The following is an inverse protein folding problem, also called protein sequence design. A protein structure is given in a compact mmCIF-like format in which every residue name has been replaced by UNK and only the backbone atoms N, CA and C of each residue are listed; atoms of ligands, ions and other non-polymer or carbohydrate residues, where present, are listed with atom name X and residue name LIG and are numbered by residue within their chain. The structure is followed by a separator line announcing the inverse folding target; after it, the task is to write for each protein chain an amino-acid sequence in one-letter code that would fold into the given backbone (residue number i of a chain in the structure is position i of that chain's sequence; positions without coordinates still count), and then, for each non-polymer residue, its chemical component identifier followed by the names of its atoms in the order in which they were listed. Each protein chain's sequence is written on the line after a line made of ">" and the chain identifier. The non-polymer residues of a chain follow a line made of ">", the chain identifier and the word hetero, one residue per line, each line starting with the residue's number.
data_IF_248027636745
#
_entry.id   IF_248027636745
#
_cell.length_a   1.000
_cell.length_b   1.000
_cell.length_c   1.000
_cell.angle_alpha   90.00
_cell.angle_beta   90.00
_cell.angle_gamma   90.00
#
_symmetry.space_group_name_H-M   'P 1'
#
loop_
_entity.id
_entity.type
_entity.pdbx_description
1 polymer ?
#
# COMPACT_ATOMS: atom_id res chain seq x y z
N UNK A 1 15.97 -43.92 -30.71
CA UNK A 1 15.08 -43.40 -30.50
C UNK A 1 14.66 -42.92 -29.20
N UNK A 2 15.83 -43.16 -27.83
CA UNK A 2 15.61 -43.14 -26.71
C UNK A 2 16.18 -41.51 -26.34
N UNK A 3 17.20 -41.37 -27.93
CA UNK A 3 17.93 -40.08 -27.19
C UNK A 3 16.79 -38.83 -27.85
N UNK A 4 15.57 -39.04 -28.63
CA UNK A 4 14.54 -37.94 -28.76
C UNK A 4 13.72 -37.55 -27.55
N UNK A 5 13.66 -38.48 -26.71
CA UNK A 5 12.91 -37.90 -25.51
C UNK A 5 12.94 -37.25 -24.56
N UNK A 6 15.11 -37.14 -24.11
CA UNK A 6 15.78 -36.54 -23.46
C UNK A 6 15.47 -34.96 -23.97
N UNK A 7 15.58 -34.57 -24.93
CA UNK A 7 15.16 -33.13 -25.51
C UNK A 7 14.15 -32.64 -25.42
N UNK A 8 13.19 -33.20 -24.91
CA UNK A 8 11.94 -32.65 -25.02
C UNK A 8 11.01 -32.53 -23.30
N UNK A 9 11.82 -33.29 -22.72
CA UNK A 9 11.87 -32.62 -21.35
C UNK A 9 12.41 -31.43 -20.86
N UNK A 10 13.23 -30.98 -21.33
CA UNK A 10 14.20 -29.25 -21.50
C UNK A 10 12.99 -28.17 -21.67
N UNK A 11 11.69 -28.10 -22.30
CA UNK A 11 11.55 -27.01 -22.73
C UNK A 11 9.69 -26.70 -21.97
N UNK A 12 10.21 -27.47 -20.81
CA UNK A 12 8.56 -26.62 -19.67
C UNK A 12 9.03 -25.70 -19.32
N UNK A 13 7.89 -24.44 -20.16
CA UNK A 13 8.18 -23.28 -19.23
C UNK A 13 8.03 -23.45 -18.24
N UNK A 14 9.07 -22.81 -17.58
CA UNK A 14 8.94 -22.57 -16.19
C UNK A 14 7.53 -21.21 -15.96
N UNK A 15 6.59 -21.30 -16.08
CA UNK A 15 5.31 -20.55 -15.82
C UNK A 15 5.31 -20.20 -14.07
N UNK A 16 6.36 -18.96 -14.28
CA UNK A 16 6.53 -18.53 -13.13
C UNK A 16 5.21 -17.53 -13.13
N UNK A 17 4.38 -17.71 -12.17
CA UNK A 17 3.43 -17.77 -11.82
C UNK A 17 3.45 -15.93 -11.17
N UNK A 18 3.24 -15.13 -11.68
CA UNK A 18 3.85 -13.75 -11.09
C UNK A 18 2.56 -13.81 -9.85
N UNK A 19 2.64 -14.17 -8.25
CA UNK A 19 1.96 -14.20 -7.70
C UNK A 19 1.71 -12.72 -7.24
N UNK A 20 0.43 -12.37 -7.49
CA UNK A 20 -0.14 -10.99 -7.40
C UNK A 20 -0.15 -10.62 -6.16
N UNK A 21 1.06 -9.01 -5.94
CA UNK A 21 1.12 -8.89 -4.86
C UNK A 21 -0.36 -8.31 -3.43
N UNK A 22 -0.11 -9.15 -2.32
CA UNK A 22 -0.82 -9.44 -1.74
C UNK A 22 -1.82 -8.24 -1.08
N UNK A 23 -1.03 -6.80 -1.30
CA UNK A 23 -1.87 -5.57 -1.17
C UNK A 23 -2.83 -5.28 -2.47
N UNK A 24 -2.07 -5.74 -3.71
CA UNK A 24 -3.29 -5.88 -4.65
C UNK A 24 -4.10 -6.91 -4.74
N UNK A 25 -4.35 -7.84 -4.29
CA UNK A 25 -4.90 -8.93 -3.66
C UNK A 25 -6.22 -8.30 -3.13
N UNK A 26 -6.20 -7.55 -2.06
CA UNK A 26 -6.93 -6.87 -0.98
C UNK A 26 -7.72 -6.02 -1.96
N UNK A 27 -6.90 -4.96 -2.72
CA UNK A 27 -7.21 -4.30 -3.58
C UNK A 27 -8.62 -4.28 -4.66
N UNK A 28 -8.34 -5.41 -5.81
CA UNK A 28 -9.04 -6.38 -6.01
C UNK A 28 -10.01 -6.98 -5.77
N UNK A 29 -9.94 -7.39 -4.29
CA UNK A 29 -10.81 -8.33 -3.69
C UNK A 29 -12.18 -7.39 -3.45
N UNK A 30 -11.72 -6.13 -3.02
CA UNK A 30 -13.14 -5.53 -2.28
C UNK A 30 -13.35 -4.10 -2.61
N UNK A 31 -12.37 -3.72 -3.66
CA UNK A 31 -13.10 -2.52 -4.69
C UNK A 31 -14.14 -2.67 -4.85
N UNK A 32 -14.25 -1.60 -5.20
CA UNK A 32 -16.27 -1.48 -5.88
C UNK A 32 -17.10 -2.24 -5.35
N UNK A 33 -17.13 -2.70 -4.37
CA UNK A 33 -17.91 -3.14 -3.06
C UNK A 33 -18.90 -2.91 -1.95
N UNK A 34 -20.10 -3.11 -2.04
CA UNK A 34 -21.25 -2.18 -1.57
C UNK A 34 -20.33 -2.06 0.32
N UNK A 35 -20.21 -0.91 0.90
CA UNK A 35 -19.81 -1.26 2.61
C UNK A 35 -18.32 -0.47 2.50
N UNK A 36 -17.90 -0.41 1.14
CA UNK A 36 -16.09 -0.09 1.41
C UNK A 36 -16.33 1.01 0.39
N UNK A 37 -14.99 2.11 0.88
CA UNK A 37 -14.73 3.07 -0.16
C UNK A 37 -13.31 3.15 -0.60
N UNK A 38 -13.13 3.10 -1.88
CA UNK A 38 -12.18 3.07 -2.51
C UNK A 38 -11.78 4.13 -3.50
N UNK A 39 -10.38 4.99 -3.36
CA UNK A 39 -10.33 5.85 -3.92
C UNK A 39 -8.47 5.58 -4.68
N UNK A 40 -8.73 5.94 -5.51
CA UNK A 40 -7.32 5.49 -6.66
C UNK A 40 -6.81 6.98 -7.87
N UNK A 41 -5.63 7.28 -6.76
CA UNK A 41 -5.28 9.45 -7.56
C UNK A 41 -4.49 8.44 -8.21
N UNK A 42 -3.97 8.70 -9.19
CA UNK A 42 -3.23 8.54 -10.79
C UNK A 42 -1.82 9.34 -10.43
N UNK A 43 -0.63 8.73 -10.57
CA UNK A 43 0.96 9.50 -10.88
C UNK A 43 0.02 10.99 -11.48
N UNK A 44 -0.08 10.49 -12.49
CA UNK A 44 -0.96 11.54 -13.66
C UNK A 44 -1.75 12.88 -13.18
N UNK A 45 -2.66 12.06 -12.54
CA UNK A 45 -3.17 13.73 -11.58
C UNK A 45 -2.34 14.51 -10.79
N UNK A 46 -1.16 13.77 -9.95
CA UNK A 46 -0.69 14.24 -8.75
C UNK A 46 0.13 14.94 -9.72
N UNK A 47 0.95 14.79 -11.10
CA UNK A 47 2.13 15.35 -11.66
C UNK A 47 1.16 16.74 -12.34
N UNK A 48 -0.35 16.58 -12.78
CA UNK A 48 -0.81 17.66 -12.62
C UNK A 48 -1.17 18.79 -12.04
N UNK A 49 -1.69 18.70 -10.52
CA UNK A 49 -1.41 18.77 -8.88
C UNK A 49 -0.34 19.86 -8.94
N UNK A 50 1.13 19.47 -9.14
CA UNK A 50 1.79 19.98 -9.00
C UNK A 50 2.74 21.05 -9.73
N UNK A 51 1.80 20.82 -10.95
CA UNK A 51 2.30 22.55 -11.88
C UNK A 51 1.22 23.36 -11.49
N UNK A 52 0.69 23.25 -10.58
CA UNK A 52 -0.69 24.51 -9.80
C UNK A 52 0.06 25.07 -9.10
N UNK A 53 0.76 26.41 -9.07
CA UNK A 53 1.38 27.03 -8.20
C UNK A 53 0.31 26.55 -7.09
N UNK A 54 1.68 26.57 -6.25
CA UNK A 54 0.77 26.49 -4.77
C UNK A 54 1.43 27.03 -3.70
N UNK A 55 2.55 27.90 -4.42
CA UNK A 55 3.72 28.46 -3.72
C UNK A 55 4.37 28.25 -2.83
N UNK A 56 4.38 26.39 -2.98
CA UNK A 56 5.36 25.61 -1.49
C UNK A 56 6.30 24.68 -2.65
N UNK A 57 7.69 24.72 -3.33
CA UNK A 57 8.09 24.00 -3.91
C UNK A 57 8.19 22.65 -3.03
N UNK A 58 8.35 22.69 -2.18
CA UNK A 58 8.25 21.15 -1.26
C UNK A 58 7.21 20.46 -1.63
N UNK A 59 6.00 21.20 -1.61
CA UNK A 59 4.45 20.17 -1.78
C UNK A 59 4.55 19.62 -3.47
N UNK A 60 5.25 21.14 -4.48
CA UNK A 60 5.24 20.66 -5.68
C UNK A 60 6.40 19.46 -6.20
N UNK A 61 7.42 19.16 -5.32
CA UNK A 61 8.44 18.15 -5.68
C UNK A 61 8.07 16.45 -5.02
N UNK A 62 7.27 16.88 -3.85
CA UNK A 62 6.70 15.77 -3.11
C UNK A 62 5.80 15.13 -4.58
N UNK A 63 4.40 15.96 -5.09
CA UNK A 63 3.72 15.57 -5.26
C UNK A 63 4.32 14.97 -6.38
N UNK A 64 5.25 15.62 -7.41
CA UNK A 64 5.66 14.89 -8.67
C UNK A 64 6.56 13.65 -8.61
N UNK A 65 6.95 13.46 -7.24
CA UNK A 65 7.69 12.28 -6.75
C UNK A 65 6.61 10.97 -7.17
N UNK A 66 5.60 11.06 -6.57
CA UNK A 66 4.85 10.39 -6.52
C UNK A 66 4.24 9.80 -7.67
N UNK A 67 3.86 8.51 -7.99
CA UNK A 67 3.11 7.57 -9.11
C UNK A 67 1.84 6.88 -8.78
N UNK A 68 1.74 7.42 -7.30
CA UNK A 68 -0.18 7.02 -7.13
C UNK A 68 -0.50 6.78 -5.79
N UNK A 69 -1.60 7.11 -5.24
CA UNK A 69 -2.10 7.22 -4.34
C UNK A 69 -3.41 6.20 -4.16
N UNK A 70 -3.49 5.00 -3.27
CA UNK A 70 -4.95 4.07 -3.13
C UNK A 70 -5.31 4.47 -1.87
N UNK A 71 -6.45 3.83 -1.91
CA UNK A 71 -6.93 4.01 -0.78
C UNK A 71 -8.27 2.95 -0.69
N UNK A 72 -8.45 2.33 0.35
CA UNK A 72 -9.27 1.11 0.36
C UNK A 72 -9.84 1.14 2.33
N UNK A 73 -10.73 1.50 2.32
CA UNK A 73 -11.59 0.92 4.40
C UNK A 73 -12.69 0.34 4.17
N UNK A 74 -13.49 -0.15 5.20
CA UNK A 74 -14.55 -0.45 5.28
C UNK A 74 -15.30 0.52 6.27
N UNK A 75 -16.42 0.89 5.25
CA UNK A 75 -17.54 2.01 5.85
C UNK A 75 -18.48 1.05 6.32
N UNK A 76 -18.74 -0.12 6.59
CA UNK A 76 -19.83 -0.51 7.26
C UNK A 76 -19.12 -1.10 8.58
N UNK A 77 -20.13 -1.14 9.55
CA UNK A 77 -19.61 -1.62 11.00
C UNK A 77 -19.94 -2.85 11.19
N UNK A 78 -20.65 -3.59 10.29
CA UNK A 78 -21.08 -4.83 10.27
C UNK A 78 -20.13 -6.32 9.80
N UNK A 79 -19.13 -5.21 8.31
CA UNK A 79 -18.37 -5.94 7.64
C UNK A 79 -16.90 -5.78 8.79
N UNK A 80 -16.63 -4.51 9.12
CA UNK A 80 -15.60 -4.34 10.19
C UNK A 80 -15.42 -5.78 10.83
N UNK A 81 -16.26 -5.94 11.83
CA UNK A 81 -16.24 -7.00 12.45
C UNK A 81 -15.84 -8.88 11.99
N UNK A 82 -16.37 -8.55 10.59
CA UNK A 82 -15.83 -9.77 9.81
C UNK A 82 -14.43 -10.03 9.13
N UNK A 83 -14.27 -8.54 8.86
CA UNK A 83 -12.97 -8.37 7.80
C UNK A 83 -11.96 -7.92 8.84
N UNK A 84 -10.61 -8.21 8.62
CA UNK A 84 -9.60 -7.82 9.01
C UNK A 84 -8.30 -7.81 8.25
N UNK A 85 -8.27 -6.57 7.60
CA UNK A 85 -6.88 -6.79 6.71
C UNK A 85 -5.79 -6.61 6.64
N UNK A 86 -5.21 -6.47 8.43
CA UNK A 86 -3.92 -7.00 8.65
C UNK A 86 -3.81 -8.73 8.75
N UNK A 87 -4.85 -9.22 9.61
CA UNK A 87 -4.48 -10.49 9.41
C UNK A 87 -4.95 -11.40 8.05
N UNK A 88 -5.39 -10.63 6.63
CA UNK A 88 -5.17 -10.94 5.34
C UNK A 88 -4.01 -11.29 5.18
N UNK A 89 -3.46 -9.88 5.01
CA UNK A 89 -1.86 -9.96 4.89
C UNK A 89 -1.22 -10.58 5.36
N UNK A 90 -1.51 -10.79 6.71
CA UNK A 90 -0.54 -12.02 7.92
C UNK A 90 -0.28 -12.98 6.94
N UNK A 91 -2.06 -13.68 6.60
CA UNK A 91 -2.22 -14.83 6.01
C UNK A 91 -1.78 -15.27 4.73
N UNK A 92 -1.30 -14.06 4.25
CA UNK A 92 -0.67 -14.24 2.88
C UNK A 92 0.69 -14.08 2.59
N UNK A 93 1.29 -13.91 4.02
CA UNK A 93 2.20 -14.12 4.50
C UNK A 93 3.39 -12.74 4.30
N UNK A 94 2.46 -11.70 3.64
CA UNK A 94 3.20 -10.59 3.07
C UNK A 94 3.92 -9.80 4.01
N UNK A 95 4.22 -9.86 5.41
CA UNK A 95 4.85 -9.16 6.61
C UNK A 95 5.89 -10.14 6.90
N UNK A 96 6.34 -11.29 6.15
CA UNK A 96 7.55 -11.98 5.62
C UNK A 96 8.15 -11.96 4.53
N UNK A 97 7.36 -12.13 3.78
CA UNK A 97 8.08 -12.11 2.00
C UNK A 97 8.20 -10.88 1.26
N UNK A 98 8.22 -9.56 2.31
CA UNK A 98 8.59 -8.61 1.27
C UNK A 98 9.62 -7.27 1.65
N UNK A 99 9.98 -6.45 1.02
CA UNK A 99 10.83 -5.41 1.39
C UNK A 99 10.82 -4.44 2.34
N UNK A 100 9.25 -4.37 3.18
CA UNK A 100 8.70 -3.49 3.35
C UNK A 100 9.55 -3.30 4.68
N UNK A 101 9.68 -2.65 5.16
CA UNK A 101 10.45 -1.88 6.66
C UNK A 101 9.37 -1.78 7.62
N UNK A 102 8.97 -2.02 9.13
CA UNK A 102 7.83 -1.67 9.81
C UNK A 102 8.80 0.23 10.54
N UNK A 103 7.92 0.98 10.21
CA UNK A 103 8.18 2.26 10.62
C UNK A 103 7.91 2.37 11.56
N UNK A 104 6.39 2.21 12.01
CA UNK A 104 5.93 2.34 13.40
C UNK A 104 4.23 1.52 13.49
N UNK A 105 4.01 0.95 14.46
CA UNK A 105 3.56 -0.19 14.78
C UNK A 105 2.68 -0.03 16.35
N UNK A 106 1.48 0.36 16.14
CA UNK A 106 0.62 0.12 17.25
C UNK A 106 -0.09 -1.11 17.81
N UNK A 107 -0.47 -1.68 18.39
CA UNK A 107 -0.92 -2.37 18.82
C UNK A 107 -1.93 -2.10 20.00
N UNK A 108 -3.35 -1.85 20.08
CA UNK A 108 -4.38 -2.03 20.80
C UNK A 108 -5.03 -3.21 21.17
N UNK A 109 -5.78 -3.54 22.11
CA UNK A 109 -6.69 -4.38 22.58
C UNK A 109 -7.43 -5.89 20.98
N UNK A 110 -8.07 -4.53 20.08
CA UNK A 110 -8.52 -5.23 18.84
C UNK A 110 -8.57 -4.57 17.65
N UNK A 111 -7.19 -3.64 17.95
CA UNK A 111 -6.89 -2.61 16.49
C UNK A 111 -5.26 -3.36 16.36
N UNK A 112 -4.88 -2.72 15.29
CA UNK A 112 -3.31 -2.95 14.49
C UNK A 112 -3.21 -2.49 13.66
N UNK A 113 -2.27 -1.16 14.21
CA UNK A 113 -2.08 0.03 12.90
C UNK A 113 -0.52 -0.27 12.82
N UNK A 114 -0.11 -0.25 11.57
CA UNK A 114 1.17 -0.65 10.92
C UNK A 114 1.58 0.79 9.74
N UNK A 115 2.47 1.23 9.96
CA UNK A 115 3.52 2.10 8.72
C UNK A 115 4.56 1.33 8.42
N UNK A 116 4.50 1.28 6.96
CA UNK A 116 5.39 0.37 6.32
C UNK A 116 5.94 1.25 5.02
N UNK A 117 7.45 1.01 4.97
CA UNK A 117 8.14 1.50 3.61
C UNK A 117 8.85 0.68 3.39
N UNK A 118 9.42 0.87 1.84
CA UNK A 118 10.86 0.42 1.74
C UNK A 118 11.43 0.75 1.36
N UNK A 119 12.70 0.81 1.34
CA UNK A 119 13.77 1.41 1.26
C UNK A 119 14.05 1.65 -0.59
N UNK A 120 14.40 2.69 -0.51
CA UNK A 120 15.00 3.50 -2.06
C UNK A 120 16.28 3.69 -2.22
N UNK A 121 16.79 3.34 -0.92
CA UNK A 121 18.06 3.71 -0.59
C UNK A 121 18.94 5.69 -0.56
N UNK A 122 19.56 6.00 -0.30
CA UNK A 122 20.28 7.82 0.11
C UNK A 122 19.30 8.61 1.20
N UNK A 123 18.50 7.48 2.08
CA UNK A 123 17.70 8.27 3.06
C UNK A 123 16.48 8.32 2.45
N UNK A 124 15.92 7.61 1.34
CA UNK A 124 14.51 7.77 0.16
C UNK A 124 13.49 6.54 0.60
N UNK A 125 12.36 6.50 0.85
CA UNK A 125 12.11 5.67 0.60
C UNK A 125 11.00 5.89 -0.65
N UNK A 126 10.66 4.35 -1.30
CA UNK A 126 9.49 4.49 -1.98
C UNK A 126 8.57 3.66 -1.84
N UNK A 127 7.64 3.56 -1.81
CA UNK A 127 6.39 2.71 -1.30
C UNK A 127 6.04 3.01 -0.11
N UNK A 128 5.16 4.03 0.23
CA UNK A 128 5.02 3.44 1.96
C UNK A 128 3.33 3.11 2.06
N UNK A 129 2.91 2.16 2.99
CA UNK A 129 1.97 1.24 3.35
C UNK A 129 1.16 1.88 4.81
N UNK A 130 -0.26 2.11 4.86
CA UNK A 130 -0.69 1.83 5.96
C UNK A 130 -1.56 0.85 5.85
N UNK A 131 -1.40 0.41 7.07
CA UNK A 131 -2.46 -1.31 7.28
C UNK A 131 -3.14 -0.90 8.81
N UNK A 132 -4.39 -0.43 8.99
CA UNK A 132 -5.45 -0.85 10.17
C UNK A 132 -5.98 -2.12 9.76
N UNK A 133 -6.16 -2.89 10.92
CA UNK A 133 -6.96 -4.06 11.06
C UNK A 133 -7.57 -4.20 12.68
N UNK A 134 -8.55 -5.12 12.38
CA UNK A 134 -9.19 -5.12 13.77
C UNK A 134 -10.71 -4.50 13.72
N UNK A 135 -11.10 -3.59 14.57
CA UNK A 135 -12.21 -2.92 15.04
C UNK A 135 -12.67 -1.54 13.94
N UNK A 136 -11.55 -1.15 13.18
CA UNK A 136 -11.50 -0.42 11.70
C UNK A 136 -10.39 -1.21 10.58
N UNK A 137 -10.94 -0.85 9.81
CA UNK A 137 -9.98 -1.54 8.60
C UNK A 137 -9.64 -0.38 7.39
N UNK A 138 -8.71 -0.28 7.00
CA UNK A 138 -7.87 0.59 6.03
C UNK A 138 -6.60 0.21 5.64
N UNK A 139 -6.55 0.42 4.61
CA UNK A 139 -5.07 -0.07 3.36
C UNK A 139 -5.01 1.39 2.85
N UNK A 140 -3.69 2.11 3.04
CA UNK A 140 -3.44 3.38 1.91
C UNK A 140 -2.10 2.76 1.48
N UNK A 141 -1.96 2.94 0.37
CA UNK A 141 -0.78 2.35 -0.71
C UNK A 141 -0.12 3.87 -1.02
N UNK A 142 0.97 4.45 -1.02
CA UNK A 142 1.64 5.56 -1.59
C UNK A 142 2.57 5.03 -2.40
N UNK A 143 2.37 5.21 -3.54
CA UNK A 143 3.54 4.54 -4.19
C UNK A 143 4.76 5.82 -4.85
N UNK A 144 6.20 5.56 -5.15
CA UNK A 144 6.72 6.64 -5.63
C UNK A 144 8.05 7.15 -5.16
N UNK A 145 8.71 7.53 -5.01
CA UNK A 145 9.98 8.24 -4.20
C UNK A 145 9.55 9.50 -3.52
N UNK A 146 9.77 9.22 -2.27
CA UNK A 146 9.05 9.68 -0.76
C UNK A 146 10.10 10.23 0.08
N UNK A 147 10.61 11.74 0.17
CA UNK A 147 11.88 12.10 1.21
C UNK A 147 10.99 12.27 2.38
N UNK A 148 11.28 11.11 3.29
CA UNK A 148 10.99 11.11 4.71
C UNK A 148 10.30 12.57 5.71
N UNK A 149 11.08 13.68 5.26
CA UNK A 149 11.11 15.11 5.36
C UNK A 149 9.46 15.37 5.34
N UNK A 150 9.02 14.94 4.06
CA UNK A 150 7.56 15.55 3.39
C UNK A 150 6.56 14.17 4.24
N UNK A 151 6.63 13.51 5.20
CA UNK A 151 5.62 12.12 5.37
C UNK A 151 4.96 13.26 5.98
N UNK A 152 5.05 13.84 7.21
CA UNK A 152 3.54 15.03 7.62
C UNK A 152 3.13 15.80 6.30
N UNK A 153 3.40 16.21 5.47
CA UNK A 153 3.04 16.91 4.32
C UNK A 153 2.09 15.63 3.86
N UNK A 154 2.23 14.59 3.53
CA UNK A 154 1.49 13.81 2.86
C UNK A 154 -0.04 12.97 3.87
N UNK A 155 0.40 13.15 5.29
CA UNK A 155 -0.62 12.52 5.85
C UNK A 155 -1.84 13.71 6.49
N UNK A 156 -1.13 15.33 5.91
CA UNK A 156 -1.92 16.18 5.85
C UNK A 156 -2.95 16.90 4.87
N UNK A 157 -2.48 16.30 3.49
CA UNK A 157 -2.85 16.10 2.34
C UNK A 157 -4.25 15.50 2.00
N UNK A 158 -4.08 13.99 2.40
CA UNK A 158 -5.03 12.80 2.85
C UNK A 158 -5.72 13.07 3.43
N UNK A 159 -6.20 14.01 4.69
CA UNK A 159 -6.85 13.91 5.73
C UNK A 159 -6.70 12.85 6.32
N UNK A 160 -6.05 12.06 6.91
CA UNK A 160 -5.70 11.11 7.45
C UNK A 160 -5.55 11.53 8.88
N UNK A 161 -6.54 11.41 9.59
CA UNK A 161 -6.91 12.36 11.03
C UNK A 161 -6.35 10.87 12.28
N UNK A 162 -4.74 11.47 11.57
CA UNK A 162 -4.06 10.72 12.78
C UNK A 162 -3.75 11.17 14.60
N UNK A 163 -4.04 12.41 14.29
CA UNK A 163 -4.00 13.21 15.58
C UNK A 163 -4.66 12.78 17.15
N UNK A 164 -5.72 12.15 16.68
CA UNK A 164 -6.58 12.05 18.06
C UNK A 164 -5.85 10.59 18.76
N UNK A 165 -5.36 10.05 17.91
CA UNK A 165 -4.91 8.56 18.59
C UNK A 165 -3.12 8.71 19.03
N UNK A 166 -2.62 9.67 19.09
CA UNK A 166 -1.42 9.98 19.52
C UNK A 166 -1.11 11.21 20.76
N UNK A 167 -2.03 11.28 21.31
CA UNK A 167 -2.60 11.77 22.62
C UNK A 167 -2.39 11.39 23.43
#
# INVERSE_FOLDING_TARGET
>A
MKKLILVLALILPLAVFAQKDPVDKLFSKYANQKGFTTVNISGKLLGFAAQIDTGDETTKDLLSGLKGIRVLSVEDDELNKKIDFYKELEADGFFKNNDFEVLMEVTEENEVVRFLARDAGNGKISDLLLVVGGDDNALISISGIIDPENIGKITKAVNIDVGDKFE
#
